data_IF_700771292465
#
_entry.id   IF_700771292465
#
_cell.length_a   1.000
_cell.length_b   1.000
_cell.length_c   1.000
_cell.angle_alpha   90.00
_cell.angle_beta   90.00
_cell.angle_gamma   90.00
#
_symmetry.space_group_name_H-M   'P 1'
#
loop_
_entity.id
_entity.type
_entity.pdbx_description
1 polymer ?
#
# COMPACT_ATOMS: atom_id res chain seq x y z
N UNK A 1 14.40 -2.69 -3.01
CA UNK A 1 15.19 -1.88 -2.27
C UNK A 1 14.79 -2.43 -0.88
N UNK A 2 15.68 -2.70 -0.27
CA UNK A 2 15.27 -2.78 1.34
C UNK A 2 16.11 -1.65 1.94
N UNK A 3 15.30 -1.26 3.13
CA UNK A 3 16.12 -0.31 3.89
C UNK A 3 15.26 -0.49 5.14
N UNK A 4 15.71 -1.20 6.01
CA UNK A 4 16.07 -1.06 7.52
C UNK A 4 17.17 -0.72 8.20
N UNK A 5 17.48 -0.41 9.68
CA UNK A 5 18.56 -0.19 10.21
C UNK A 5 19.32 -1.29 10.46
N UNK A 6 18.55 -2.22 10.88
CA UNK A 6 19.78 -3.91 11.45
C UNK A 6 20.07 -4.71 10.11
N UNK A 7 21.58 -4.56 10.10
CA UNK A 7 21.95 -5.45 9.00
C UNK A 7 21.45 -6.76 8.93
N UNK A 8 21.07 -7.74 10.54
CA UNK A 8 20.93 -9.34 10.14
C UNK A 8 19.15 -9.31 9.78
N UNK A 9 18.23 -8.24 9.55
CA UNK A 9 17.09 -8.37 9.05
C UNK A 9 17.21 -7.89 7.95
N UNK A 10 17.83 -6.85 7.16
CA UNK A 10 18.19 -7.08 6.00
C UNK A 10 18.61 -7.95 4.79
N UNK A 11 19.78 -9.08 5.41
CA UNK A 11 20.03 -10.03 5.29
C UNK A 11 19.41 -11.37 5.21
N UNK A 12 18.24 -11.26 5.98
CA UNK A 12 17.17 -12.16 6.31
C UNK A 12 15.65 -12.01 5.05
N UNK A 13 15.73 -10.68 5.00
CA UNK A 13 14.63 -9.93 4.07
C UNK A 13 14.87 -10.44 2.64
N UNK A 14 16.33 -10.27 1.93
CA UNK A 14 16.63 -10.49 0.97
C UNK A 14 17.19 -12.24 0.59
N UNK A 15 17.53 -12.69 1.64
CA UNK A 15 17.52 -14.14 1.49
C UNK A 15 15.96 -14.78 1.29
N UNK A 16 15.24 -14.63 2.03
CA UNK A 16 13.51 -14.72 1.70
C UNK A 16 13.13 -14.40 0.31
N UNK A 17 13.29 -12.92 -0.02
CA UNK A 17 13.20 -12.58 -0.99
C UNK A 17 13.79 -13.33 -2.81
N UNK A 18 15.18 -13.10 -2.50
CA UNK A 18 15.80 -14.35 -3.55
C UNK A 18 15.86 -15.19 -3.63
N UNK A 19 14.87 -16.32 -2.63
CA UNK A 19 14.21 -17.41 -3.20
C UNK A 19 13.38 -17.58 -3.89
N UNK A 20 13.17 -16.63 -4.43
CA UNK A 20 11.66 -16.21 -5.71
C UNK A 20 12.88 -16.16 -6.97
N UNK A 21 12.02 -16.48 -7.70
CA UNK A 21 12.86 -16.63 -9.34
C UNK A 21 12.52 -14.69 -10.16
N UNK A 22 11.25 -14.69 -9.57
CA UNK A 22 10.54 -13.83 -9.66
C UNK A 22 11.12 -11.88 -9.27
N UNK A 23 12.04 -12.16 -8.19
CA UNK A 23 11.90 -11.44 -7.70
C UNK A 23 13.06 -11.23 -7.38
N UNK A 24 14.19 -9.99 -7.50
CA UNK A 24 15.83 -9.00 -7.44
C UNK A 24 15.48 -8.25 -6.44
N UNK A 25 16.60 -8.35 -5.75
CA UNK A 25 16.68 -7.36 -4.63
C UNK A 25 18.07 -6.56 -4.85
N UNK A 26 17.87 -5.19 -5.66
CA UNK A 26 18.71 -4.38 -6.37
C UNK A 26 19.14 -3.77 -5.54
N UNK A 27 18.87 -3.38 -4.30
CA UNK A 27 19.47 -3.10 -3.14
C UNK A 27 19.56 -2.81 -2.05
N UNK A 28 20.17 -2.38 -1.40
CA UNK A 28 20.23 -1.97 0.53
C UNK A 28 20.16 -0.85 1.39
N UNK A 29 19.62 -0.21 2.23
CA UNK A 29 19.98 0.81 2.93
C UNK A 29 19.79 0.76 4.50
N UNK A 30 20.75 1.80 4.82
CA UNK A 30 21.18 1.08 6.79
C UNK A 30 20.05 1.99 7.21
N UNK A 31 19.35 3.09 6.52
CA UNK A 31 18.81 4.19 6.85
C UNK A 31 17.89 5.13 5.92
N UNK A 32 17.26 6.11 6.18
CA UNK A 32 15.83 6.27 5.26
C UNK A 32 16.95 7.73 4.41
N UNK A 33 17.77 8.50 4.76
CA UNK A 33 18.59 9.08 3.22
C UNK A 33 19.28 8.08 3.00
N UNK A 34 19.86 7.06 2.93
CA UNK A 34 20.31 6.27 2.50
C UNK A 34 19.49 5.38 1.35
N UNK A 35 18.37 5.07 1.91
CA UNK A 35 17.10 4.62 1.69
C UNK A 35 16.33 5.72 -0.09
N UNK A 36 16.19 6.81 0.25
CA UNK A 36 16.13 7.78 -0.68
C UNK A 36 17.07 7.62 -1.73
N UNK A 37 18.77 7.49 -1.58
CA UNK A 37 19.82 8.05 -2.40
C UNK A 37 19.12 6.36 -3.47
N UNK A 38 19.70 5.44 -3.02
CA UNK A 38 19.31 4.55 -3.56
C UNK A 38 18.24 4.32 -4.69
N UNK A 39 17.01 4.75 -3.69
CA UNK A 39 15.76 4.65 -4.90
C UNK A 39 15.33 5.42 -6.39
N UNK A 40 16.62 6.57 -5.87
CA UNK A 40 16.51 7.64 -7.41
C UNK A 40 17.41 7.01 -8.26
N UNK A 41 18.30 6.09 -7.55
CA UNK A 41 19.53 5.45 -8.98
C UNK A 41 19.15 4.23 -8.97
N UNK A 42 18.50 3.49 -8.38
CA UNK A 42 18.36 1.96 -8.43
C UNK A 42 16.33 2.15 -9.68
N UNK A 43 15.97 3.00 -8.78
CA UNK A 43 14.66 2.69 -9.40
C UNK A 43 13.72 1.35 -8.95
N UNK A 44 13.83 1.36 -7.68
CA UNK A 44 13.22 0.01 -7.93
C UNK A 44 11.87 -0.43 -8.03
N UNK A 45 10.37 -0.89 -8.19
CA UNK A 45 9.64 -1.02 -8.33
C UNK A 45 8.54 -1.04 -6.70
N UNK A 46 9.55 -1.91 -5.42
CA UNK A 46 8.89 -1.55 -4.87
C UNK A 46 10.27 -1.20 -3.70
N UNK A 47 9.99 -0.71 -3.00
CA UNK A 47 10.91 -0.37 -1.42
C UNK A 47 9.86 -0.87 0.07
N UNK A 48 10.73 -1.61 0.64
CA UNK A 48 10.76 -2.31 1.51
C UNK A 48 10.61 -1.57 2.61
N UNK A 49 10.25 -0.84 3.57
CA UNK A 49 10.88 0.42 4.67
C UNK A 49 10.62 0.01 5.68
N UNK A 50 11.77 -0.30 7.05
CA UNK A 50 10.97 -0.13 8.08
C UNK A 50 10.72 1.31 8.78
N UNK A 51 10.22 1.33 9.82
CA UNK A 51 9.60 2.91 10.17
C UNK A 51 10.77 3.29 11.33
N UNK A 52 11.42 3.03 12.16
CA UNK A 52 12.62 3.23 12.99
C UNK A 52 14.07 2.68 12.23
N UNK A 53 14.42 3.84 11.74
CA UNK A 53 15.91 4.15 11.39
C UNK A 53 16.31 5.52 11.74
N UNK A 54 17.60 5.43 11.86
CA UNK A 54 18.43 6.73 11.93
C UNK A 54 18.14 7.53 11.03
N UNK A 55 18.44 8.73 11.11
CA UNK A 55 19.10 10.09 9.91
C UNK A 55 17.42 10.56 9.48
N UNK A 56 16.53 9.32 9.02
CA UNK A 56 15.17 9.72 8.83
C UNK A 56 14.20 8.64 9.13
N UNK A 57 13.33 8.85 9.14
CA UNK A 57 11.99 7.30 9.76
C UNK A 57 11.50 6.97 8.74
N UNK A 58 11.14 5.97 8.59
CA UNK A 58 10.19 5.43 7.25
C UNK A 58 8.84 5.94 6.88
N UNK A 59 8.55 6.78 7.98
CA UNK A 59 7.34 7.39 7.32
C UNK A 59 7.86 8.96 6.83
N UNK A 60 8.86 9.49 6.66
CA UNK A 60 9.11 10.28 6.18
C UNK A 60 9.28 10.07 4.70
N UNK A 61 10.53 8.44 4.65
CA UNK A 61 10.96 8.15 3.53
C UNK A 61 9.63 7.51 2.90
N UNK A 62 8.59 7.42 3.12
CA UNK A 62 7.10 6.85 2.57
C UNK A 62 6.59 8.11 1.31
N UNK A 63 6.49 8.99 2.78
CA UNK A 63 6.25 10.25 2.22
C UNK A 63 6.86 10.83 1.12
N UNK A 64 8.33 10.81 1.18
CA UNK A 64 8.83 11.27 0.05
C UNK A 64 8.82 10.70 -0.96
N UNK A 65 8.83 9.07 -1.10
CA UNK A 65 8.77 8.15 -2.35
C UNK A 65 7.62 8.00 -3.10
N UNK A 66 6.71 8.43 -2.18
CA UNK A 66 5.12 7.96 -3.01
C UNK A 66 5.13 8.88 -3.33
N UNK A 67 4.52 8.69 -4.91
CA UNK A 67 4.42 10.56 -5.98
C UNK A 67 5.41 11.10 -6.52
N UNK A 68 6.34 11.12 -5.89
CA UNK A 68 8.30 11.12 -6.52
C UNK A 68 8.07 11.73 -7.87
N UNK A 69 8.60 12.96 -8.63
CA UNK A 69 8.89 12.80 -9.72
C UNK A 69 10.02 12.28 -10.26
N UNK A 70 11.22 12.32 -9.06
CA UNK A 70 12.67 11.77 -9.39
C UNK A 70 12.60 10.17 -9.16
N UNK A 71 11.40 9.27 -8.40
CA UNK A 71 11.47 7.85 -8.62
C UNK A 71 9.52 7.45 -8.84
N UNK A 72 9.19 7.74 -9.83
CA UNK A 72 7.65 7.58 -10.39
C UNK A 72 7.45 6.20 -10.23
N UNK A 73 6.73 5.51 -10.09
CA UNK A 73 5.96 4.42 -9.66
C UNK A 73 6.45 3.56 -9.02
N UNK A 74 7.49 3.68 -7.77
CA UNK A 74 7.47 3.21 -6.43
C UNK A 74 6.86 2.64 -5.69
N UNK A 75 6.50 1.52 -5.19
CA UNK A 75 5.47 1.10 -4.54
C UNK A 75 6.60 1.04 -2.98
N UNK A 76 5.76 1.67 -2.02
CA UNK A 76 6.38 1.14 -0.80
C UNK A 76 5.60 0.54 0.45
N UNK A 77 6.57 -0.83 0.97
CA UNK A 77 5.95 -1.56 2.07
C UNK A 77 6.40 -1.51 2.63
N UNK A 78 5.91 -0.97 3.71
CA UNK A 78 6.11 -1.01 5.45
C UNK A 78 6.48 -1.92 6.04
N UNK A 79 7.89 -2.53 6.61
CA UNK A 79 7.96 -3.66 6.96
C UNK A 79 8.62 -3.15 8.28
N UNK A 80 8.09 -3.37 10.02
CA UNK A 80 8.12 -3.26 11.08
C UNK A 80 7.79 -4.26 11.93
N UNK A 81 8.65 -3.89 13.55
CA UNK A 81 8.58 -4.91 14.77
C UNK A 81 7.23 -3.51 15.34
N UNK A 82 6.62 -2.72 15.06
CA UNK A 82 5.88 -1.27 16.00
C UNK A 82 4.38 -1.89 15.25
N UNK A 83 3.63 -2.44 15.93
CA UNK A 83 2.10 -2.23 15.32
C UNK A 83 1.16 -0.84 16.00
N UNK A 84 1.96 0.16 16.27
CA UNK A 84 1.48 1.58 16.71
C UNK A 84 0.15 2.20 15.68
N UNK A 85 -0.82 2.43 16.22
CA UNK A 85 -1.57 3.28 15.67
C UNK A 85 -0.54 4.27 15.05
N UNK A 86 0.13 5.00 15.56
CA UNK A 86 0.91 6.42 15.29
C UNK A 86 1.54 6.26 14.10
N UNK A 87 1.86 4.51 13.80
CA UNK A 87 2.83 4.61 12.34
C UNK A 87 1.70 4.03 11.42
N UNK A 88 0.60 3.02 11.90
CA UNK A 88 -0.54 2.62 10.58
C UNK A 88 -0.91 3.41 9.69
N UNK A 89 -1.48 4.07 10.29
CA UNK A 89 -2.50 5.61 9.56
C UNK A 89 -1.73 6.68 8.85
N UNK A 90 -0.30 6.85 9.70
CA UNK A 90 0.45 7.97 8.89
C UNK A 90 0.87 6.83 7.56
N UNK A 91 1.27 5.83 7.52
CA UNK A 91 1.95 5.23 6.50
C UNK A 91 0.94 5.17 5.44
N UNK A 92 -0.10 4.58 5.41
CA UNK A 92 -1.13 4.45 4.68
C UNK A 92 -1.58 5.51 4.35
N UNK A 93 -1.89 6.63 4.81
CA UNK A 93 -1.91 8.53 4.04
C UNK A 93 -0.92 8.98 3.72
N UNK A 94 0.26 8.45 3.87
CA UNK A 94 1.26 8.73 3.20
C UNK A 94 1.56 7.83 1.47
N UNK A 95 0.62 6.86 1.67
CA UNK A 95 0.73 5.84 0.23
C UNK A 95 1.14 4.44 0.45
N UNK A 96 1.18 4.29 1.69
CA UNK A 96 2.24 2.79 1.76
C UNK A 96 0.96 1.88 0.74
N UNK A 97 1.61 0.96 0.04
CA UNK A 97 1.25 -0.06 -0.71
C UNK A 97 1.03 -0.88 0.45
N UNK A 98 1.43 -1.51 1.28
CA UNK A 98 1.26 -2.65 2.29
C UNK A 98 1.89 -1.95 3.44
N UNK A 99 1.46 -3.18 4.52
CA UNK A 99 1.91 -2.73 5.97
C UNK A 99 1.65 -3.98 6.31
N UNK A 100 3.11 -4.80 7.00
CA UNK A 100 3.98 -5.51 7.07
C UNK A 100 4.35 -5.15 9.05
N UNK A 101 4.66 -6.84 9.84
CA UNK A 101 4.91 -6.58 10.98
C UNK A 101 6.05 -7.86 10.43
N UNK A 102 7.32 -7.41 10.97
CA UNK A 102 8.38 -8.20 10.58
C UNK A 102 8.29 -10.00 11.46
N UNK A 103 7.68 -10.12 11.98
CA UNK A 103 6.90 -11.64 12.47
C UNK A 103 5.94 -12.14 11.46
N UNK A 104 5.41 -11.40 10.49
CA UNK A 104 4.34 -12.23 9.65
C UNK A 104 4.88 -13.18 8.66
N UNK A 105 5.27 -13.72 8.47
CA UNK A 105 6.26 -14.51 8.28
C UNK A 105 6.89 -14.19 6.48
N UNK A 106 7.67 -15.30 6.02
CA UNK A 106 8.31 -15.09 4.52
C UNK A 106 7.53 -15.03 3.25
N UNK A 107 6.25 -15.79 3.78
CA UNK A 107 5.04 -16.39 2.59
C UNK A 107 4.59 -14.74 2.46
N UNK A 108 4.04 -14.23 3.30
CA UNK A 108 3.31 -12.91 3.78
C UNK A 108 3.95 -11.90 2.99
N UNK A 109 5.45 -11.74 3.03
CA UNK A 109 5.92 -10.87 2.84
C UNK A 109 6.32 -10.94 1.18
N UNK A 110 6.18 -12.19 0.83
CA UNK A 110 6.57 -12.44 -0.75
C UNK A 110 5.05 -11.41 -1.92
N UNK A 111 3.99 -12.37 -0.83
CA UNK A 111 3.04 -11.82 -1.43
C UNK A 111 2.58 -10.14 -1.38
N UNK A 112 3.08 -9.56 -0.33
CA UNK A 112 3.22 -8.22 -0.04
C UNK A 112 3.89 -7.47 -1.65
N UNK A 113 5.42 -8.05 -1.65
CA UNK A 113 5.55 -7.57 -2.86
C UNK A 113 5.22 -7.92 -4.32
N UNK A 114 4.59 -8.50 -4.51
CA UNK A 114 3.66 -9.10 -5.95
C UNK A 114 2.20 -8.19 -5.47
N UNK A 115 1.40 -8.22 -4.43
CA UNK A 115 0.30 -7.44 -4.40
C UNK A 115 0.64 -5.58 -4.88
N UNK A 116 2.07 -5.50 -4.37
CA UNK A 116 2.21 -3.77 -4.41
C UNK A 116 2.66 -3.70 -5.77
N UNK A 117 3.18 -4.66 -7.00
CA UNK A 117 3.00 -4.45 -7.85
C UNK A 117 2.39 -4.34 -9.02
N UNK A 118 1.34 -5.29 -8.10
CA UNK A 118 -0.37 -5.28 -9.02
C UNK A 118 -1.12 -4.26 -8.58
N UNK A 119 -0.54 -2.81 -8.24
CA UNK A 119 -1.40 -2.12 -7.69
C UNK A 119 -2.58 -2.48 -6.33
N UNK A 120 -2.12 -4.05 -6.01
CA UNK A 120 -3.25 -4.10 -4.95
C UNK A 120 -2.71 -3.65 -3.13
N UNK A 121 -3.16 -3.62 -2.41
CA UNK A 121 -2.54 -3.63 -0.89
C UNK A 121 -2.98 -4.96 0.14
N UNK A 122 -1.48 -5.16 0.90
CA UNK A 122 -1.53 -6.13 1.71
C UNK A 122 -1.15 -5.59 3.11
N UNK A 123 -1.83 -6.04 3.91
CA UNK A 123 -1.85 -5.32 5.65
C UNK A 123 -1.92 -6.65 6.31
N UNK A 124 -0.90 -6.66 7.35
CA UNK A 124 -1.38 -7.83 8.17
C UNK A 124 -2.48 -7.81 9.04
N UNK A 125 -3.18 -9.44 9.18
CA UNK A 125 -4.27 -9.57 9.79
C UNK A 125 -4.51 -8.83 10.85
N UNK A 126 -3.67 -8.69 11.90
CA UNK A 126 -3.83 -7.93 12.78
C UNK A 126 -4.05 -6.33 12.94
N UNK A 127 -3.27 -5.49 11.73
CA UNK A 127 -3.21 -4.79 11.65
C UNK A 127 -4.85 -3.93 10.69
N UNK A 128 -5.37 -4.96 10.16
CA UNK A 128 -6.55 -4.49 9.17
C UNK A 128 -7.55 -4.80 10.61
N UNK A 129 -7.50 -5.83 11.43
CA UNK A 129 -8.74 -5.85 12.76
C UNK A 129 -8.36 -4.72 13.50
N UNK A 130 -7.44 -3.33 13.51
CA UNK A 130 -7.06 -2.36 14.10
C UNK A 130 -8.23 -1.29 13.78
N UNK A 131 -7.52 -1.17 11.56
CA UNK A 131 -8.11 -0.44 10.99
C UNK A 131 -9.48 -0.56 11.07
N UNK A 132 -10.55 -1.77 10.79
CA UNK A 132 -11.71 -1.99 10.63
C UNK A 132 -12.39 -1.38 12.62
N UNK A 133 -11.60 -1.37 13.54
CA UNK A 133 -12.34 -0.75 14.84
C UNK A 133 -12.49 0.93 14.69
N UNK A 134 -11.06 1.12 14.09
CA UNK A 134 -11.20 2.73 13.67
C UNK A 134 -12.05 2.90 13.26
N UNK A 135 -12.54 2.22 12.10
CA UNK A 135 -13.68 2.85 11.05
C UNK A 135 -14.94 2.92 11.47
N UNK A 136 -14.80 1.53 12.56
CA UNK A 136 -16.46 1.63 13.66
C UNK A 136 -16.49 2.43 14.64
N UNK A 137 -15.90 2.73 15.47
CA UNK A 137 -15.67 3.51 16.83
C UNK A 137 -15.83 4.58 16.62
N UNK A 138 -16.25 5.45 15.34
CA UNK A 138 -16.62 7.06 14.99
C UNK A 138 -15.67 8.01 15.39
N UNK A 139 -15.08 9.14 14.70
CA UNK A 139 -15.38 10.40 14.15
C UNK A 139 -14.46 9.96 13.25
N UNK A 140 -15.36 10.39 11.61
CA UNK A 140 -15.17 10.59 10.66
C UNK A 140 -14.57 11.73 10.42
N UNK A 141 -13.12 11.42 10.39
CA UNK A 141 -12.81 12.63 9.17
C UNK A 141 -13.44 13.34 8.04
N UNK A 142 -13.90 13.81 7.72
CA UNK A 142 -15.03 14.51 6.26
C UNK A 142 -13.96 14.29 5.70
N UNK A 143 -14.07 13.25 4.84
CA UNK A 143 -13.38 13.33 2.71
C UNK A 143 -13.16 14.23 2.48
N UNK A 144 -12.10 15.02 2.26
CA UNK A 144 -11.66 15.57 1.54
C UNK A 144 -12.83 16.03 0.05
N UNK A 145 -13.53 16.20 -0.44
CA UNK A 145 -14.10 16.61 -1.50
C UNK A 145 -12.83 16.14 -2.63
N UNK A 146 -13.76 15.06 -3.82
CA UNK A 146 -12.81 14.89 -4.70
C UNK A 146 -12.08 15.72 -5.68
N UNK A 147 -11.39 15.30 -6.29
CA UNK A 147 -10.73 16.75 -6.87
C UNK A 147 -11.21 16.30 -8.41
N UNK A 148 -11.85 15.31 -8.61
CA UNK A 148 -12.74 15.29 -9.67
C UNK A 148 -13.93 14.26 -9.71
N UNK A 149 -15.00 14.43 -10.24
CA UNK A 149 -16.14 13.65 -10.05
C UNK A 149 -15.43 12.17 -10.74
N UNK A 150 -16.16 10.87 -10.10
CA UNK A 150 -15.91 9.80 -10.30
C UNK A 150 -17.01 9.40 -11.31
N UNK A 151 -16.38 8.78 -12.92
CA UNK A 151 -17.60 8.08 -13.66
C UNK A 151 -18.09 6.78 -12.97
N UNK A 152 -19.49 6.47 -13.51
CA UNK A 152 -20.07 5.35 -13.07
C UNK A 152 -19.42 4.42 -13.18
N UNK A 153 -18.33 3.74 -13.71
CA UNK A 153 -17.60 2.70 -14.16
C UNK A 153 -16.58 2.99 -12.88
N UNK A 154 -15.65 3.90 -12.69
CA UNK A 154 -15.17 4.61 -11.53
C UNK A 154 -15.72 4.13 -10.36
N UNK A 155 -16.82 4.34 -10.34
CA UNK A 155 -17.69 3.83 -8.77
C UNK A 155 -18.05 2.49 -8.26
N UNK A 156 -18.23 2.05 -9.59
CA UNK A 156 -18.77 0.39 -9.31
C UNK A 156 -17.43 -0.36 -8.89
N UNK A 157 -16.33 0.20 -9.37
CA UNK A 157 -14.71 -0.30 -9.48
C UNK A 157 -14.25 -0.13 -7.90
N UNK A 158 -14.40 1.13 -7.17
CA UNK A 158 -13.99 1.77 -6.34
C UNK A 158 -15.27 1.04 -5.18
N UNK A 159 -16.44 1.10 -5.26
CA UNK A 159 -17.27 -0.47 -4.48
C UNK A 159 -16.45 -1.74 -4.60
N UNK A 160 -16.48 -2.47 -5.32
CA UNK A 160 -15.56 -3.67 -5.77
C UNK A 160 -14.15 -3.51 -4.75
N UNK A 161 -13.40 -2.44 -4.69
CA UNK A 161 -11.97 -2.08 -3.89
C UNK A 161 -12.68 -2.25 -2.67
N UNK A 162 -13.43 -1.68 -2.27
CA UNK A 162 -13.67 -0.91 -0.88
C UNK A 162 -14.60 -2.42 -0.18
N UNK A 163 -14.92 -3.34 -1.09
CA UNK A 163 -15.34 -4.73 -0.89
C UNK A 163 -14.04 -5.94 -0.80
N UNK A 164 -12.67 -5.32 -0.36
CA UNK A 164 -11.70 -5.99 -0.65
C UNK A 164 -11.21 -7.09 -1.75
N UNK A 165 -11.90 -7.21 -2.75
CA UNK A 165 -11.76 -7.64 -3.93
C UNK A 165 -10.39 -7.18 -5.02
N UNK A 166 -9.89 -8.19 -5.36
CA UNK A 166 -8.37 -7.79 -6.14
C UNK A 166 -8.38 -7.42 -7.27
N UNK A 167 -7.85 -7.39 -8.14
CA UNK A 167 -8.39 -6.69 -9.66
C UNK A 167 -8.64 -7.77 -10.32
N UNK A 168 -8.25 -9.36 -10.42
CA UNK A 168 -8.42 -10.54 -10.91
C UNK A 168 -10.28 -10.62 -10.56
N UNK A 169 -10.44 -10.10 -9.32
CA UNK A 169 -11.90 -10.15 -8.84
C UNK A 169 -12.75 -9.43 -9.78
N UNK A 170 -12.97 -8.52 -9.54
CA UNK A 170 -13.57 -6.95 -10.03
C UNK A 170 -13.22 -7.48 -11.97
N UNK A 171 -12.04 -7.77 -12.39
CA UNK A 171 -12.11 -8.10 -13.68
C UNK A 171 -13.17 -8.63 -14.33
N UNK A 172 -13.18 -10.14 -13.81
CA UNK A 172 -14.42 -11.19 -13.67
C UNK A 172 -15.42 -10.45 -13.22
N UNK A 173 -16.05 -9.96 -12.53
CA UNK A 173 -17.44 -9.75 -12.34
C UNK A 173 -17.67 -8.02 -13.00
N UNK A 174 -17.17 -7.86 -13.53
CA UNK A 174 -17.05 -6.35 -14.31
C UNK A 174 -16.92 -6.54 -15.83
N UNK A 175 -16.47 -7.79 -16.20
CA UNK A 175 -16.45 -8.43 -17.44
C UNK A 175 -14.97 -7.57 -18.59
N UNK A 176 -13.74 -7.23 -17.67
CA UNK A 176 -12.80 -6.21 -18.30
C UNK A 176 -11.48 -7.08 -17.69
N UNK A 177 -10.52 -6.58 -18.67
CA UNK A 177 -9.20 -6.79 -18.46
C UNK A 177 -8.33 -6.68 -16.88
N UNK A 178 -7.82 -7.48 -16.37
CA UNK A 178 -6.86 -6.96 -14.91
C UNK A 178 -6.24 -5.64 -15.35
N UNK A 179 -5.98 -5.58 -16.59
CA UNK A 179 -5.29 -4.48 -16.70
C UNK A 179 -6.24 -3.03 -16.96
N UNK A 180 -7.29 -3.40 -17.34
CA UNK A 180 -8.48 -2.22 -17.20
C UNK A 180 -8.59 -1.56 -15.64
N UNK A 181 -8.50 -2.79 -15.38
CA UNK A 181 -9.42 -2.73 -13.68
C UNK A 181 -7.99 -1.52 -12.71
N UNK A 182 -6.77 -1.98 -13.63
CA UNK A 182 -5.28 -1.24 -12.72
C UNK A 182 -5.56 0.00 -13.26
N UNK A 183 -5.78 0.76 -14.39
CA UNK A 183 -6.09 1.51 -15.27
C UNK A 183 -7.44 2.29 -14.16
N UNK A 184 -8.37 1.88 -13.88
CA UNK A 184 -9.39 2.45 -13.16
C UNK A 184 -9.01 2.79 -11.92
N UNK A 185 -8.24 1.93 -11.51
CA UNK A 185 -7.67 1.97 -9.78
C UNK A 185 -6.94 3.43 -10.27
N UNK A 186 -6.52 3.31 -10.90
CA UNK A 186 -5.09 4.68 -11.28
C UNK A 186 -5.87 5.70 -11.22
N UNK A 187 -7.01 5.94 -12.09
CA UNK A 187 -7.68 6.70 -12.27
C UNK A 187 -8.62 7.60 -11.14
N UNK A 188 -9.26 6.87 -10.44
CA UNK A 188 -9.71 7.06 -9.07
C UNK A 188 -8.66 7.47 -8.09
N UNK A 189 -7.77 6.77 -8.20
CA UNK A 189 -6.69 7.37 -6.98
C UNK A 189 -6.34 9.08 -7.33
N UNK A 190 -6.01 9.11 -8.42
CA UNK A 190 -5.68 10.84 -8.99
C UNK A 190 -7.17 11.55 -9.37
N UNK A 191 -8.42 10.98 -9.32
CA UNK A 191 -9.47 12.19 -9.11
C UNK A 191 -9.52 12.15 -7.59
N UNK A 192 -9.17 11.09 -6.64
CA UNK A 192 -10.01 11.43 -5.08
C UNK A 192 -8.65 12.15 -4.46
N UNK A 193 -7.28 12.24 -5.38
CA UNK A 193 -6.00 12.65 -4.59
C UNK A 193 -5.69 11.86 -3.48
N UNK A 194 -5.94 10.27 -3.81
CA UNK A 194 -5.51 9.26 -3.04
C UNK A 194 -4.37 8.52 -3.37
N UNK A 195 -3.14 8.03 -2.43
CA UNK A 195 -2.38 7.45 -3.16
C UNK A 195 -1.85 5.87 -2.93
N UNK A 196 -3.52 5.20 -2.69
CA UNK A 196 -3.26 3.80 -2.76
C UNK A 196 -4.55 3.39 -2.73
N UNK A 197 -4.57 2.01 -2.80
CA UNK A 197 -6.34 1.34 -2.97
C UNK A 197 -6.42 1.34 -1.48
N UNK A 198 -6.12 1.77 -0.49
CA UNK A 198 -6.73 1.94 0.79
C UNK A 198 -7.38 3.16 1.20
N UNK A 199 -7.23 4.38 0.19
CA UNK A 199 -7.62 5.64 0.67
C UNK A 199 -8.65 5.47 -0.56
N UNK A 200 -9.06 4.49 -1.90
CA UNK A 200 -10.12 4.22 -2.24
C UNK A 200 -11.00 3.82 -1.61
N UNK A 201 -10.68 2.51 -0.63
CA UNK A 201 -11.81 1.85 -0.05
C UNK A 201 -12.28 2.62 1.41
N UNK A 202 -11.76 3.39 1.55
CA UNK A 202 -11.88 4.42 2.83
C UNK A 202 -13.18 5.47 2.00
N UNK A 203 -12.82 6.27 1.10
CA UNK A 203 -13.65 7.04 0.25
C UNK A 203 -15.10 6.08 -0.10
N UNK A 204 -14.73 5.01 -0.87
CA UNK A 204 -15.90 4.59 -1.14
C UNK A 204 -16.86 4.27 0.23
N UNK A 205 -16.59 3.82 0.99
CA UNK A 205 -17.45 3.49 2.31
C UNK A 205 -18.36 4.93 2.89
N UNK A 206 -17.03 5.44 3.10
CA UNK A 206 -17.98 7.24 3.28
C UNK A 206 -19.09 7.93 2.28
N UNK A 207 -18.71 7.69 0.85
CA UNK A 207 -19.91 7.77 -0.20
C UNK A 207 -21.02 7.20 -0.12
N UNK A 208 -20.89 5.62 0.69
CA UNK A 208 -21.54 4.93 0.23
C UNK A 208 -21.96 3.93 -0.98
N UNK A 209 -20.55 3.99 -1.41
CA UNK A 209 -20.68 2.87 -2.68
C UNK A 209 -20.80 1.54 -2.44
N UNK A 210 -20.75 1.07 -1.03
CA UNK A 210 -20.64 -0.28 -1.10
C UNK A 210 -22.33 -0.45 -1.05
N UNK A 211 -22.63 -2.02 -1.78
CA UNK A 211 -24.00 -2.14 -1.80
C UNK A 211 -24.19 -2.53 0.10
N UNK A 212 -24.70 -2.14 0.67
CA UNK A 212 -25.27 -2.36 1.99
C UNK A 212 -26.30 -3.97 1.37
N UNK A 213 -25.34 -5.24 2.26
CA UNK A 213 -25.84 -6.44 2.22
C UNK A 213 -27.44 -5.69 3.30
N UNK A 214 -28.77 -6.30 2.58
CA UNK A 214 -30.25 -6.00 3.42
C UNK A 214 -30.12 -7.12 4.09
N UNK A 215 -29.61 -7.32 5.31
CA UNK A 215 -29.98 -8.45 6.50
C UNK A 215 -31.08 -8.99 5.97
N UNK A 216 -31.09 -10.33 5.69
CA UNK A 216 -32.52 -11.17 5.49
C UNK A 216 -33.18 -11.55 6.79
#
# INVERSE_FOLDING_TARGET
>A
LIADDQEMVRRGLRRILESRPDIEVVGEAEDGVAALEAARALRPDVALVDIRMPRMDGLEVTRRLVGSSAVPGVKVVVVTTFDLDEYVYPALRYGASGFLLKRSGPTLLVEAVRAAVDGESLISPSITVRLLKHVTGGARPAAAPPLEALTEREIEVAGQVAEGRTNADIARELFISAGTVKTHVASIQRKLGVRNRVGIAMHAWEMGYVARERPT
#
